data_IF_094443353647
#
_entry.id   IF_094443353647
#
_cell.length_a   1.000
_cell.length_b   1.000
_cell.length_c   1.000
_cell.angle_alpha   90.00
_cell.angle_beta   90.00
_cell.angle_gamma   90.00
#
_symmetry.space_group_name_H-M   'P 1'
#
loop_
_entity.id
_entity.type
_entity.pdbx_description
1 polymer ?
#
# COMPACT_ATOMS: atom_id res chain seq x y z
N UNK A 1 -57.22 -15.41 -88.34
CA UNK A 1 -56.82 -15.28 -87.18
C UNK A 1 -55.46 -16.16 -86.21
N UNK A 2 -54.49 -16.14 -86.53
CA UNK A 2 -53.59 -16.55 -85.62
C UNK A 2 -52.98 -15.95 -85.36
N UNK A 3 -52.74 -14.96 -83.91
CA UNK A 3 -52.18 -13.79 -83.20
C UNK A 3 -50.53 -14.15 -82.72
N UNK A 4 -49.30 -13.59 -83.10
CA UNK A 4 -48.11 -14.21 -83.06
C UNK A 4 -47.85 -13.20 -81.60
N UNK A 5 -47.83 -13.69 -80.87
CA UNK A 5 -47.44 -13.22 -78.97
C UNK A 5 -45.89 -13.13 -78.84
N UNK A 6 -44.88 -11.79 -79.13
CA UNK A 6 -43.73 -11.63 -78.73
C UNK A 6 -43.88 -11.10 -77.57
N UNK A 7 -42.80 -12.04 -76.78
CA UNK A 7 -42.32 -12.56 -75.22
C UNK A 7 -40.76 -11.18 -75.56
N UNK A 8 -41.29 -10.00 -75.25
CA UNK A 8 -40.23 -9.01 -74.82
C UNK A 8 -39.49 -9.40 -73.66
N UNK A 9 -38.00 -9.51 -73.65
CA UNK A 9 -37.52 -9.93 -72.47
C UNK A 9 -36.90 -8.75 -71.88
N UNK A 10 -37.50 -8.07 -70.99
CA UNK A 10 -36.53 -7.16 -69.65
C UNK A 10 -35.27 -7.16 -69.36
N UNK A 11 -34.21 -6.98 -69.69
CA UNK A 11 -32.99 -7.29 -69.37
C UNK A 11 -32.85 -6.07 -67.73
N UNK A 12 -32.88 -5.80 -66.85
CA UNK A 12 -32.73 -4.74 -66.16
C UNK A 12 -31.04 -4.85 -65.06
N UNK A 13 -30.56 -4.14 -65.22
CA UNK A 13 -29.13 -4.17 -65.05
C UNK A 13 -28.67 -4.17 -63.65
N UNK A 14 -28.97 -5.28 -62.74
CA UNK A 14 -28.01 -5.25 -61.49
C UNK A 14 -27.18 -4.52 -61.10
N UNK A 15 -27.01 -3.20 -60.92
CA UNK A 15 -26.11 -2.08 -60.13
C UNK A 15 -26.00 -3.01 -59.03
N UNK A 16 -24.70 -3.74 -58.66
CA UNK A 16 -24.07 -4.65 -57.86
C UNK A 16 -23.17 -3.37 -57.12
N UNK A 17 -23.86 -2.67 -56.39
CA UNK A 17 -23.18 -1.65 -55.34
C UNK A 17 -22.06 -2.83 -54.46
N UNK A 18 -20.63 -2.62 -55.13
CA UNK A 18 -19.79 -3.57 -53.85
C UNK A 18 -19.62 -3.00 -52.96
N UNK A 19 -20.41 -3.53 -51.87
CA UNK A 19 -20.09 -3.14 -50.36
C UNK A 19 -18.70 -3.00 -50.09
N UNK A 20 -17.94 -1.92 -50.27
CA UNK A 20 -16.18 -2.73 -49.82
C UNK A 20 -16.56 -3.14 -48.07
N UNK A 21 -15.53 -4.34 -48.18
CA UNK A 21 -15.89 -4.94 -47.18
C UNK A 21 -14.80 -4.28 -45.62
N UNK A 22 -15.30 -4.38 -44.64
CA UNK A 22 -14.32 -3.77 -43.67
C UNK A 22 -12.71 -4.54 -43.93
N UNK A 23 -12.31 -3.52 -43.09
CA UNK A 23 -10.49 -4.14 -43.04
C UNK A 23 -10.61 -4.79 -41.71
N UNK A 24 -10.25 -6.12 -41.62
CA UNK A 24 -9.50 -6.50 -40.00
C UNK A 24 -8.30 -6.67 -39.92
N UNK A 25 -8.07 -6.23 -38.97
CA UNK A 25 -6.99 -6.22 -38.08
C UNK A 25 -6.82 -7.47 -37.33
N UNK A 26 -5.61 -8.26 -38.14
CA UNK A 26 -5.14 -9.39 -36.74
C UNK A 26 -3.91 -9.00 -35.90
N UNK A 27 -3.65 -8.63 -35.17
CA UNK A 27 -2.49 -8.51 -34.26
C UNK A 27 -1.30 -9.64 -34.13
N UNK A 28 -0.17 -9.35 -34.54
CA UNK A 28 0.52 -10.14 -34.13
C UNK A 28 0.69 -10.63 -32.50
N UNK A 29 0.77 -12.04 -32.30
CA UNK A 29 1.29 -12.23 -31.12
C UNK A 29 2.66 -12.59 -30.94
N UNK A 30 3.28 -11.59 -30.85
CA UNK A 30 4.41 -11.10 -30.49
C UNK A 30 4.34 -10.66 -29.18
N UNK A 31 5.03 -11.02 -27.97
CA UNK A 31 4.62 -10.28 -26.37
C UNK A 31 5.20 -8.70 -26.42
N UNK A 32 4.66 -8.11 -25.72
CA UNK A 32 4.83 -6.99 -25.37
C UNK A 32 6.05 -6.73 -24.25
N UNK A 33 7.01 -6.32 -24.60
CA UNK A 33 7.98 -6.26 -23.38
C UNK A 33 8.76 -5.12 -22.97
N UNK A 34 8.90 -4.29 -21.82
CA UNK A 34 9.57 -2.90 -21.46
C UNK A 34 10.38 -3.05 -20.88
N UNK A 35 11.19 -1.90 -20.51
CA UNK A 35 12.36 -1.71 -19.73
C UNK A 35 11.79 -1.42 -18.05
N UNK A 36 12.52 -2.68 -17.29
CA UNK A 36 12.58 -2.73 -15.98
C UNK A 36 10.91 -2.45 -15.77
N UNK A 37 10.16 -3.56 -15.76
CA UNK A 37 8.65 -3.44 -15.72
C UNK A 37 8.46 -3.76 -13.95
N UNK A 38 7.50 -2.52 -13.73
CA UNK A 38 7.10 -2.15 -12.38
C UNK A 38 5.56 -2.98 -12.11
N UNK A 39 4.81 -3.10 -13.22
CA UNK A 39 3.61 -3.65 -12.24
C UNK A 39 3.59 -5.16 -13.24
N UNK A 40 2.65 -5.68 -12.57
CA UNK A 40 2.42 -7.04 -13.34
C UNK A 40 0.57 -6.95 -13.47
N UNK A 41 0.41 -7.58 -15.21
CA UNK A 41 -0.92 -7.72 -15.29
C UNK A 41 -2.27 -8.28 -14.23
N UNK A 42 -3.05 -8.03 -14.27
CA UNK A 42 -4.04 -8.36 -13.16
C UNK A 42 -4.93 -8.62 -13.99
N UNK A 43 -5.79 -7.77 -14.75
CA UNK A 43 -6.96 -7.58 -15.88
C UNK A 43 -6.83 -7.05 -16.73
N UNK A 44 -7.45 -7.05 -18.43
CA UNK A 44 -7.67 -5.91 -19.01
C UNK A 44 -9.38 -5.97 -19.35
N UNK A 45 -9.86 -5.04 -19.34
CA UNK A 45 -11.00 -4.13 -19.79
C UNK A 45 -11.43 -3.56 -20.92
N UNK A 46 -12.12 -4.20 -21.81
CA UNK A 46 -12.80 -3.27 -22.87
C UNK A 46 -14.00 -2.57 -22.65
N UNK A 47 -13.71 -1.16 -22.35
CA UNK A 47 -14.84 -0.44 -21.92
C UNK A 47 -15.41 0.91 -22.88
N UNK A 48 -14.58 0.94 -24.45
CA UNK A 48 -15.01 1.38 -25.06
C UNK A 48 -16.31 1.25 -25.77
N UNK A 49 -17.10 2.75 -26.18
CA UNK A 49 -18.59 2.85 -26.21
C UNK A 49 -18.79 2.00 -27.55
N UNK A 50 -17.83 1.77 -28.37
CA UNK A 50 -18.88 0.79 -29.67
C UNK A 50 -17.29 0.30 -30.29
N UNK A 51 -17.62 -1.68 -29.63
CA UNK A 51 -16.42 -2.37 -29.57
C UNK A 51 -16.14 -3.16 -30.81
N UNK A 52 -17.00 -2.68 -31.72
CA UNK A 52 -17.56 -3.63 -33.18
C UNK A 52 -16.13 -3.18 -33.92
N UNK A 53 -16.08 -1.54 -33.89
CA UNK A 53 -15.03 -0.99 -35.07
C UNK A 53 -14.14 -0.36 -34.14
N UNK A 54 -12.88 -0.19 -34.91
CA UNK A 54 -11.99 0.80 -34.72
C UNK A 54 -11.64 1.29 -35.06
N UNK A 55 -12.83 2.53 -35.29
CA UNK A 55 -12.88 3.29 -37.11
C UNK A 55 -12.89 3.30 -38.00
N UNK A 56 -12.38 4.89 -38.71
CA UNK A 56 -12.91 4.14 -40.45
C UNK A 56 -11.48 4.61 -40.82
N UNK A 57 -10.97 4.18 -42.13
CA UNK A 57 -9.43 4.14 -43.04
C UNK A 57 -9.83 4.46 -44.45
N UNK A 58 -9.15 5.13 -45.30
CA UNK A 58 -9.45 5.67 -46.56
C UNK A 58 -9.12 4.35 -47.28
N UNK A 59 -9.89 4.14 -48.40
CA UNK A 59 -9.69 3.20 -49.01
C UNK A 59 -9.60 3.33 -50.55
N UNK A 60 -9.96 4.70 -50.71
CA UNK A 60 -9.59 5.13 -51.96
C UNK A 60 -10.11 6.58 -51.89
N UNK A 61 -9.54 7.66 -53.22
CA UNK A 61 -10.11 8.95 -53.44
C UNK A 61 -11.84 9.51 -52.59
N UNK A 62 -12.06 9.87 -52.12
CA UNK A 62 -13.30 10.20 -51.27
C UNK A 62 -13.90 8.60 -51.00
N UNK A 63 -13.35 7.72 -50.54
CA UNK A 63 -13.85 6.44 -49.72
C UNK A 63 -13.15 6.07 -48.86
N UNK A 64 -14.17 5.47 -47.81
CA UNK A 64 -13.68 4.80 -46.67
C UNK A 64 -14.36 3.64 -45.92
N UNK A 65 -13.48 3.00 -45.27
CA UNK A 65 -13.98 1.37 -44.72
C UNK A 65 -13.44 1.14 -43.74
N UNK A 66 -14.65 0.65 -42.71
CA UNK A 66 -14.37 0.42 -41.48
C UNK A 66 -13.53 -0.27 -41.31
N UNK A 67 -12.60 0.09 -40.39
CA UNK A 67 -11.68 -1.22 -38.98
C UNK A 67 -12.03 -2.21 -38.12
N UNK A 68 -12.09 -3.48 -38.50
CA UNK A 68 -12.62 -3.89 -37.11
C UNK A 68 -11.20 -4.88 -36.33
N UNK A 69 -11.38 -5.65 -35.99
CA UNK A 69 -10.93 -6.20 -35.28
C UNK A 69 -10.88 -8.22 -35.27
N UNK A 70 -9.63 -9.23 -35.73
CA UNK A 70 -10.68 -10.66 -35.78
C UNK A 70 -11.24 -11.00 -34.51
N UNK A 71 -10.26 -10.80 -33.29
CA UNK A 71 -10.22 -10.94 -31.50
C UNK A 71 -10.75 -9.53 -31.02
N UNK A 72 -10.89 -10.56 -30.17
CA UNK A 72 -12.18 -8.97 -29.27
C UNK A 72 -10.55 -8.90 -28.50
N UNK A 73 -10.22 -6.86 -28.51
CA UNK A 73 -9.47 -6.29 -27.75
C UNK A 73 -8.81 -6.78 -26.67
N UNK A 74 -9.57 -6.67 -25.54
CA UNK A 74 -9.50 -7.32 -24.35
C UNK A 74 -8.65 -8.49 -24.18
N UNK A 75 -8.78 -9.68 -24.79
CA UNK A 75 -8.14 -10.76 -25.13
C UNK A 75 -6.75 -10.53 -25.81
N UNK A 76 -6.81 -9.50 -27.01
CA UNK A 76 -5.58 -9.41 -27.35
C UNK A 76 -4.33 -8.58 -26.72
N UNK A 77 -5.06 -7.80 -26.05
CA UNK A 77 -3.62 -6.99 -25.69
C UNK A 77 -3.73 -7.51 -24.13
N UNK A 78 -4.78 -8.69 -23.55
CA UNK A 78 -4.04 -9.57 -22.49
C UNK A 78 -3.11 -10.79 -22.90
N UNK A 79 -2.99 -11.34 -24.21
CA UNK A 79 -1.88 -12.02 -24.80
C UNK A 79 -0.51 -11.38 -25.16
N UNK A 80 -0.88 -10.20 -25.40
CA UNK A 80 0.49 -9.90 -25.71
C UNK A 80 0.82 -9.04 -24.50
N UNK A 81 0.67 -8.53 -23.46
CA UNK A 81 0.76 -8.23 -21.98
C UNK A 81 1.66 -9.22 -20.81
N UNK A 82 0.63 -10.11 -20.92
CA UNK A 82 0.62 -11.53 -20.08
C UNK A 82 1.89 -11.66 -19.44
N UNK A 83 3.10 -12.51 -21.39
CA UNK A 83 4.01 -12.73 -20.77
C UNK A 83 5.08 -11.95 -19.84
N UNK A 84 5.25 -10.29 -20.37
CA UNK A 84 5.91 -9.46 -19.90
C UNK A 84 6.21 -8.72 -18.69
N UNK A 85 4.54 -8.88 -18.36
CA UNK A 85 4.06 -8.18 -16.70
C UNK A 85 3.67 -9.62 -16.03
N UNK A 86 4.28 -10.79 -15.84
CA UNK A 86 3.75 -11.46 -14.72
C UNK A 86 3.83 -11.24 -13.32
N UNK A 87 3.04 -11.79 -12.52
CA UNK A 87 3.17 -11.48 -11.26
C UNK A 87 4.20 -11.47 -10.51
N UNK A 88 4.90 -10.61 -9.62
CA UNK A 88 5.97 -10.54 -8.60
C UNK A 88 6.07 -9.83 -7.39
N UNK A 89 6.40 -10.00 -6.48
CA UNK A 89 6.41 -9.36 -4.80
C UNK A 89 6.38 -7.96 -5.47
N UNK A 90 7.61 -6.99 -6.60
CA UNK A 90 7.84 -6.16 -6.31
C UNK A 90 7.02 -5.10 -7.18
N UNK A 91 6.16 -6.12 -8.23
CA UNK A 91 5.45 -5.42 -9.38
C UNK A 91 3.82 -4.94 -8.76
N UNK A 92 3.10 -3.99 -8.95
CA UNK A 92 1.82 -3.66 -8.30
C UNK A 92 0.82 -4.17 -9.72
N UNK A 93 -0.12 -5.17 -8.85
CA UNK A 93 -1.06 -5.24 -10.09
C UNK A 93 -1.78 -4.58 -10.41
N UNK A 94 -2.09 -4.51 -11.70
CA UNK A 94 -2.91 -3.47 -12.18
C UNK A 94 -3.95 -3.84 -13.04
N UNK A 95 -4.85 -3.20 -13.56
CA UNK A 95 -6.44 -3.10 -14.18
C UNK A 95 -6.08 -2.50 -15.21
N UNK A 96 -5.88 -2.57 -16.60
CA UNK A 96 -5.97 -1.68 -17.92
C UNK A 96 -7.27 -1.83 -17.88
N UNK A 97 -8.37 -0.49 -18.17
CA UNK A 97 -9.39 -0.02 -18.79
C UNK A 97 -9.48 0.47 -20.03
N UNK A 98 -9.64 -0.04 -21.11
CA UNK A 98 -9.28 0.64 -22.89
C UNK A 98 -10.47 1.29 -22.81
N UNK A 99 -10.17 2.75 -23.24
CA UNK A 99 -11.60 3.76 -23.35
C UNK A 99 -11.60 4.20 -24.10
N UNK A 100 -10.05 3.96 -25.09
CA UNK A 100 -10.80 4.48 -26.92
C UNK A 100 -9.26 3.47 -27.57
N UNK A 101 -9.85 2.79 -28.61
CA UNK A 101 -8.00 2.43 -29.94
C UNK A 101 -9.70 2.65 -31.04
N UNK A 102 -8.77 4.14 -31.58
CA UNK A 102 -9.73 4.71 -33.06
C UNK A 102 -8.59 4.68 -33.67
N UNK A 103 -8.57 4.34 -35.14
CA UNK A 103 -7.97 4.82 -36.10
C UNK A 103 -8.89 5.77 -36.93
N UNK A 104 -8.30 6.92 -37.14
CA UNK A 104 -9.06 8.09 -38.17
C UNK A 104 -7.91 8.22 -39.24
N UNK A 105 -8.35 8.75 -40.53
CA UNK A 105 -7.44 9.60 -41.65
C UNK A 105 -7.75 10.08 -42.71
N UNK A 106 -7.26 11.10 -42.78
CA UNK A 106 -7.32 12.13 -44.22
C UNK A 106 -6.43 12.14 -45.29
N UNK A 107 -6.97 12.14 -46.35
CA UNK A 107 -6.74 12.02 -47.52
C UNK A 107 -5.70 12.95 -48.17
N UNK A 108 -4.28 12.14 -48.46
CA UNK A 108 -3.06 12.97 -48.93
C UNK A 108 -2.85 12.20 -50.30
N UNK A 109 -1.95 13.46 -50.83
CA UNK A 109 -1.81 13.37 -52.08
C UNK A 109 -1.03 12.43 -52.55
N UNK A 110 -1.37 11.69 -53.98
CA UNK A 110 -0.39 10.42 -54.33
C UNK A 110 -1.03 9.25 -53.70
N UNK A 111 -2.42 8.96 -53.51
CA UNK A 111 -2.85 7.93 -53.00
C UNK A 111 -2.61 7.37 -51.81
N UNK A 112 -2.28 8.02 -50.85
CA UNK A 112 -1.42 8.17 -49.81
C UNK A 112 -3.15 8.74 -48.46
N UNK A 113 -2.78 8.22 -47.23
CA UNK A 113 -3.22 8.88 -46.45
C UNK A 113 -2.60 9.01 -45.17
N UNK A 114 -2.98 10.14 -44.50
CA UNK A 114 -2.26 10.55 -43.15
C UNK A 114 -3.81 9.95 -42.36
N UNK A 115 -2.45 8.94 -41.12
CA UNK A 115 -3.73 8.38 -40.27
C UNK A 115 -3.26 8.55 -39.01
N UNK A 116 -3.90 8.80 -38.20
CA UNK A 116 -3.80 8.67 -36.72
C UNK A 116 -4.95 7.07 -35.78
N UNK A 117 -3.56 6.78 -34.70
CA UNK A 117 -4.48 5.75 -33.92
C UNK A 117 -4.16 6.32 -32.52
N UNK A 118 -5.76 6.83 -31.94
CA UNK A 118 -5.32 7.19 -30.78
C UNK A 118 -6.18 6.25 -29.55
N UNK A 119 -5.08 6.13 -28.95
CA UNK A 119 -5.12 5.26 -27.75
C UNK A 119 -5.27 5.85 -26.31
N UNK A 120 -6.81 5.16 -25.53
CA UNK A 120 -6.83 5.90 -24.30
C UNK A 120 -6.74 4.60 -23.27
N UNK A 121 -6.12 4.62 -22.57
CA UNK A 121 -6.34 3.53 -21.09
C UNK A 121 -6.63 4.54 -19.90
N UNK A 122 -6.94 3.87 -19.10
CA UNK A 122 -7.02 3.79 -17.67
C UNK A 122 -6.27 3.03 -16.93
N UNK A 123 -5.67 3.07 -15.75
CA UNK A 123 -4.87 2.10 -15.12
C UNK A 123 -5.16 2.26 -13.60
N UNK A 124 -5.63 1.06 -13.17
CA UNK A 124 -6.51 1.13 -11.82
C UNK A 124 -5.52 -0.43 -10.67
N UNK A 125 -5.82 0.03 -9.56
CA UNK A 125 -5.36 -0.39 -8.61
C UNK A 125 -6.68 -1.12 -7.81
N UNK A 126 -6.42 -2.57 -7.29
CA UNK A 126 -7.18 -3.03 -6.42
C UNK A 126 -6.93 -2.93 -4.92
N UNK A 127 -8.07 -1.91 -3.95
CA UNK A 127 -8.09 -1.73 -2.75
C UNK A 127 -9.20 -2.02 -2.67
N UNK A 128 -9.04 -2.63 -0.90
CA UNK A 128 -10.42 -3.11 0.03
C UNK A 128 -11.49 -3.65 -1.34
N UNK A 129 -11.25 -4.23 -2.04
CA UNK A 129 -12.17 -4.97 -2.73
C UNK A 129 -12.42 -3.83 -4.23
N UNK A 130 -12.43 -2.76 -4.22
CA UNK A 130 -12.94 -2.08 -4.90
C UNK A 130 -11.11 -1.11 -5.98
N UNK A 131 -11.60 -0.81 -7.49
CA UNK A 131 -10.66 -0.54 -7.72
C UNK A 131 -10.42 0.74 -7.72
N UNK A 132 -9.23 1.21 -7.28
CA UNK A 132 -8.62 2.83 -7.42
C UNK A 132 -7.86 3.21 -8.11
N UNK A 133 -8.59 4.26 -9.60
CA UNK A 133 -7.59 4.77 -10.22
C UNK A 133 -6.25 5.23 -10.12
N UNK A 134 -4.98 4.86 -10.88
CA UNK A 134 -3.95 5.73 -10.59
C UNK A 134 -3.70 6.97 -11.25
N UNK A 135 -3.89 6.91 -12.79
CA UNK A 135 -3.55 7.47 -13.86
C UNK A 135 -4.05 6.96 -15.16
N UNK A 136 -4.55 8.17 -15.94
CA UNK A 136 -4.64 7.62 -17.34
C UNK A 136 -3.77 7.78 -18.30
N UNK A 137 -3.70 7.47 -19.62
CA UNK A 137 -2.54 7.49 -20.73
C UNK A 137 -3.28 7.83 -21.83
N UNK A 138 -2.91 9.16 -22.71
CA UNK A 138 -3.64 8.99 -24.07
C UNK A 138 -2.58 9.37 -24.70
N UNK A 139 -2.52 8.74 -25.76
CA UNK A 139 -1.23 8.73 -26.99
C UNK A 139 -2.51 8.77 -28.58
N UNK A 140 -1.59 9.61 -29.34
CA UNK A 140 -1.87 9.86 -30.85
C UNK A 140 -0.45 9.74 -31.60
N UNK A 141 -0.48 8.46 -32.34
CA UNK A 141 0.49 7.86 -32.63
C UNK A 141 -0.05 8.33 -34.41
N UNK A 142 0.62 9.11 -34.92
CA UNK A 142 0.93 9.28 -36.39
C UNK A 142 1.14 8.24 -37.40
N UNK A 143 0.70 8.37 -38.54
CA UNK A 143 1.65 7.08 -39.20
C UNK A 143 0.74 7.83 -41.15
N UNK A 144 1.64 7.31 -41.69
CA UNK A 144 1.35 7.28 -43.59
C UNK A 144 1.01 6.35 -44.10
N UNK A 145 0.14 5.62 -44.82
CA UNK A 145 0.13 4.75 -45.29
C UNK A 145 -0.38 4.87 -46.86
N UNK A 146 -0.14 3.53 -47.99
CA UNK A 146 -0.51 3.73 -49.79
C UNK A 146 -2.19 3.18 -49.34
N UNK A 147 -3.03 3.35 -50.08
CA UNK A 147 -4.34 2.65 -50.54
C UNK A 147 -3.75 1.02 -50.43
N UNK A 148 -4.86 0.72 -49.88
CA UNK A 148 -4.47 -1.01 -49.61
C UNK A 148 -3.51 -1.88 -48.24
N UNK A 149 -2.51 -1.14 -47.84
CA UNK A 149 -1.64 -1.28 -47.12
C UNK A 149 -2.19 -1.14 -45.62
N UNK A 150 -3.00 -2.05 -44.88
CA UNK A 150 -3.31 -2.09 -44.13
C UNK A 150 -2.78 -3.01 -42.85
N UNK A 151 -1.41 -3.04 -42.78
CA UNK A 151 -0.10 -4.02 -42.28
C UNK A 151 0.16 -2.93 -40.87
N UNK A 152 0.30 -1.93 -41.28
CA UNK A 152 0.21 -0.39 -40.90
C UNK A 152 -0.71 -0.33 -39.42
N UNK A 153 -1.59 -0.41 -39.70
CA UNK A 153 -2.46 -0.16 -38.55
C UNK A 153 -2.32 -1.21 -37.79
N UNK A 154 -1.84 -2.44 -37.47
CA UNK A 154 -1.43 -3.00 -36.31
C UNK A 154 -0.78 -3.23 -35.71
N UNK A 155 0.58 -2.88 -36.98
CA UNK A 155 1.66 -2.02 -36.13
C UNK A 155 1.81 -0.64 -35.09
N UNK A 156 1.10 0.17 -35.54
CA UNK A 156 0.71 1.04 -34.99
C UNK A 156 -0.34 1.31 -33.35
N UNK A 157 -0.83 0.15 -33.50
CA UNK A 157 -1.44 -0.29 -32.55
C UNK A 157 -0.65 -0.76 -31.08
N UNK A 158 -0.13 -1.31 -32.02
CA UNK A 158 1.04 -2.76 -30.44
C UNK A 158 1.76 -1.78 -30.09
N UNK A 159 2.72 -0.69 -31.08
CA UNK A 159 3.56 0.55 -30.45
C UNK A 159 2.89 1.36 -29.91
N UNK A 160 1.81 1.76 -30.28
CA UNK A 160 1.16 2.93 -28.65
C UNK A 160 0.86 2.08 -27.58
N UNK A 161 0.57 0.26 -27.38
CA UNK A 161 0.45 -0.41 -26.45
C UNK A 161 1.23 -0.81 -25.44
N UNK A 162 2.47 -0.74 -26.45
CA UNK A 162 3.82 -1.10 -25.98
C UNK A 162 4.15 0.62 -24.84
N UNK A 163 3.97 1.28 -25.94
CA UNK A 163 4.21 2.99 -25.32
C UNK A 163 3.48 3.09 -23.69
N UNK A 164 2.34 3.05 -23.60
CA UNK A 164 1.94 3.27 -22.64
C UNK A 164 1.88 2.01 -21.48
N UNK A 165 2.53 0.96 -22.07
CA UNK A 165 2.94 -0.11 -20.53
C UNK A 165 4.28 0.51 -20.41
N UNK A 166 5.19 0.90 -21.22
CA UNK A 166 6.30 1.67 -20.95
C UNK A 166 6.00 3.30 -19.93
N UNK A 167 5.27 3.95 -20.14
CA UNK A 167 4.70 5.31 -19.64
C UNK A 167 4.05 4.36 -17.79
N UNK A 168 3.26 3.51 -18.04
CA UNK A 168 2.38 3.30 -16.37
C UNK A 168 4.07 2.73 -15.58
N UNK A 169 5.11 1.84 -16.25
CA UNK A 169 6.08 1.49 -15.75
C UNK A 169 6.99 2.54 -14.69
N UNK A 170 7.18 3.61 -16.14
CA UNK A 170 7.72 4.95 -15.19
C UNK A 170 7.05 5.46 -14.56
N UNK A 171 5.63 5.62 -14.69
CA UNK A 171 4.89 6.79 -13.30
C UNK A 171 5.00 5.80 -12.53
N UNK A 172 4.87 4.65 -12.14
CA UNK A 172 4.59 3.62 -10.86
C UNK A 172 6.37 3.63 -10.22
N UNK A 173 7.08 3.99 -11.10
CA UNK A 173 8.48 4.28 -10.34
C UNK A 173 8.80 5.95 -9.56
N UNK A 174 8.25 6.83 -10.91
CA UNK A 174 8.36 7.69 -10.34
C UNK A 174 7.27 8.38 -8.68
N UNK A 175 6.26 7.70 -8.72
CA UNK A 175 5.11 7.84 -8.06
C UNK A 175 5.07 6.99 -6.58
N UNK A 176 5.99 5.29 -6.55
CA UNK A 176 5.98 4.77 -5.93
C UNK A 176 5.77 5.14 -4.13
N UNK A 177 6.42 6.10 -3.80
CA UNK A 177 6.60 6.74 -2.53
C UNK A 177 5.87 8.12 -2.12
N UNK A 178 4.81 8.03 -3.03
CA UNK A 178 4.29 9.56 -3.19
C UNK A 178 2.92 9.50 -3.56
N UNK A 179 2.33 8.54 -3.64
CA UNK A 179 0.86 7.66 -3.97
C UNK A 179 0.43 6.74 -3.14
N UNK A 180 -0.64 7.54 -1.87
CA UNK A 180 -1.15 6.32 -1.04
C UNK A 180 -1.78 5.19 -1.74
N UNK A 181 -2.72 4.93 -2.75
CA UNK A 181 -2.81 4.29 -3.58
C UNK A 181 -1.65 2.84 -3.78
N UNK A 182 -0.63 3.36 -4.15
CA UNK A 182 0.38 2.49 -4.17
C UNK A 182 1.08 2.15 -2.99
N UNK A 183 0.69 1.73 -1.85
CA UNK A 183 0.96 1.43 -0.97
C UNK A 183 0.64 -0.01 -0.60
N UNK A 184 1.74 -1.40 -0.55
CA UNK A 184 1.11 -2.21 -0.32
C UNK A 184 0.70 -2.69 1.51
N UNK A 185 0.76 -2.27 2.27
CA UNK A 185 0.75 -1.90 3.22
C UNK A 185 1.69 -1.26 4.32
N UNK A 186 1.58 -1.39 5.78
CA UNK A 186 2.09 -1.10 6.90
C UNK A 186 3.52 -2.37 7.30
N UNK A 187 4.58 -1.83 7.58
CA UNK A 187 5.60 -3.08 8.21
C UNK A 187 5.97 -1.42 9.43
N UNK A 188 5.96 -2.51 10.54
CA UNK A 188 6.69 -2.21 11.87
C UNK A 188 8.37 -2.33 11.95
N UNK A 189 8.54 -1.43 12.64
CA UNK A 189 10.11 -1.89 13.37
C UNK A 189 10.20 -1.17 14.87
N UNK A 190 10.15 -2.16 16.04
CA UNK A 190 10.07 -1.39 17.50
C UNK A 190 11.69 -1.82 17.97
N UNK A 191 11.98 -0.53 18.28
CA UNK A 191 13.13 0.00 18.90
C UNK A 191 12.90 0.21 20.50
N UNK A 192 13.62 -0.50 21.30
CA UNK A 192 13.59 -0.47 22.57
C UNK A 192 14.89 0.74 22.79
N UNK A 193 14.55 1.96 23.16
CA UNK A 193 15.49 2.53 23.48
C UNK A 193 15.58 2.37 25.20
N UNK A 194 16.99 1.77 25.34
CA UNK A 194 17.64 0.83 26.75
C UNK A 194 19.41 1.82 26.68
N UNK A 195 19.23 2.68 27.21
CA UNK A 195 20.45 3.07 27.97
C UNK A 195 21.12 2.44 29.13
N UNK A 196 22.22 2.32 29.72
CA UNK A 196 22.88 1.71 31.05
C UNK A 196 23.22 2.41 31.53
N UNK A 197 23.35 4.19 30.78
CA UNK A 197 23.69 5.34 31.80
C UNK A 197 22.69 6.27 31.81
N UNK A 198 22.77 6.88 32.92
CA UNK A 198 21.46 7.71 33.42
C UNK A 198 21.60 8.87 32.31
N UNK A 199 20.90 9.54 31.55
CA UNK A 199 20.88 10.73 31.07
C UNK A 199 20.09 12.10 31.56
N UNK A 200 20.91 12.70 32.34
CA UNK A 200 20.57 13.65 33.19
C UNK A 200 19.69 13.66 34.34
N UNK A 201 18.26 14.15 34.15
CA UNK A 201 17.17 13.82 35.32
C UNK A 201 16.35 12.04 34.69
N UNK A 202 16.85 11.77 34.58
CA UNK A 202 16.31 10.52 33.25
C UNK A 202 17.03 9.36 33.87
N UNK A 203 16.23 8.03 33.79
CA UNK A 203 16.69 6.53 34.34
C UNK A 203 15.87 5.59 33.16
N UNK A 204 16.01 5.51 31.91
CA UNK A 204 15.78 4.35 30.95
C UNK A 204 15.63 3.10 31.72
N UNK A 205 14.70 1.95 31.94
CA UNK A 205 14.62 0.79 31.68
C UNK A 205 15.73 0.10 31.27
N UNK A 206 16.12 -0.63 32.25
CA UNK A 206 17.68 -1.98 30.89
C UNK A 206 17.72 -2.54 32.81
N UNK A 207 17.63 -3.83 32.16
CA UNK A 207 17.90 -5.07 33.17
C UNK A 207 19.29 -4.83 34.19
N UNK A 208 19.95 -4.88 33.19
CA UNK A 208 21.78 -4.07 34.01
C UNK A 208 21.87 -3.06 34.66
N UNK A 209 20.82 -2.12 34.80
CA UNK A 209 20.95 -0.65 35.33
C UNK A 209 19.63 -0.31 36.36
N UNK A 210 19.12 -1.53 37.30
CA UNK A 210 18.05 -1.68 38.46
C UNK A 210 18.28 0.22 38.98
N UNK A 211 16.68 0.06 39.93
CA UNK A 211 16.72 1.45 40.22
C UNK A 211 18.12 1.51 41.58
N UNK A 212 18.48 2.70 41.88
CA UNK A 212 19.22 2.70 43.29
C UNK A 212 18.46 4.24 43.90
N UNK A 213 18.74 4.52 45.34
CA UNK A 213 18.60 5.93 46.11
C UNK A 213 18.85 6.67 45.51
N UNK A 214 19.75 6.88 44.97
CA UNK A 214 20.40 8.01 44.26
C UNK A 214 20.02 8.10 43.32
N UNK A 215 18.45 7.65 42.48
CA UNK A 215 17.82 8.15 41.54
C UNK A 215 16.33 8.86 42.23
N UNK A 216 16.54 9.18 43.44
CA UNK A 216 15.40 9.34 44.07
C UNK A 216 15.98 10.42 44.33
N UNK A 217 15.68 11.66 43.75
CA UNK A 217 16.30 13.17 43.55
C UNK A 217 15.40 14.28 44.43
N UNK A 218 13.89 14.05 44.57
CA UNK A 218 13.06 15.01 44.83
C UNK A 218 13.08 15.14 46.45
N UNK A 219 12.35 16.22 47.05
CA UNK A 219 12.03 16.49 48.31
C UNK A 219 11.01 15.43 48.54
N UNK A 220 10.94 14.77 49.80
CA UNK A 220 9.83 13.70 50.20
C UNK A 220 8.30 15.08 50.57
N UNK A 221 7.09 14.31 49.69
CA UNK A 221 5.93 15.11 49.75
C UNK A 221 5.24 15.62 51.00
N UNK A 222 5.43 16.82 51.38
CA UNK A 222 5.01 17.22 53.38
C UNK A 222 3.81 16.00 52.90
N UNK A 223 3.34 15.45 54.26
CA UNK A 223 1.92 14.78 54.66
C UNK A 223 1.42 13.76 54.06
N UNK A 224 2.09 13.15 53.36
CA UNK A 224 2.87 11.34 52.54
C UNK A 224 3.17 10.72 53.58
N UNK A 225 2.15 9.40 53.41
CA UNK A 225 2.04 8.08 54.44
C UNK A 225 3.32 7.38 54.07
N UNK A 226 3.86 7.66 52.66
CA UNK A 226 4.54 6.66 52.31
C UNK A 226 5.92 6.90 52.77
N UNK A 227 7.14 6.25 52.24
CA UNK A 227 8.22 6.01 52.67
C UNK A 227 9.07 6.22 51.38
N UNK A 228 8.51 5.76 50.43
CA UNK A 228 9.24 6.99 49.11
C UNK A 228 8.00 7.00 48.35
N UNK A 229 8.51 7.51 46.65
CA UNK A 229 7.71 7.29 45.77
C UNK A 229 8.17 7.38 44.79
N UNK A 230 8.23 6.74 43.45
CA UNK A 230 8.57 6.74 41.93
C UNK A 230 7.66 7.57 41.40
N UNK A 231 8.32 8.10 40.32
CA UNK A 231 7.54 8.60 38.97
C UNK A 231 8.23 7.94 37.99
N UNK A 232 7.69 6.71 37.01
CA UNK A 232 7.64 6.13 36.39
C UNK A 232 7.03 6.57 35.14
N UNK A 233 7.14 6.22 33.87
CA UNK A 233 6.36 6.23 32.84
C UNK A 233 7.07 6.50 31.69
N UNK A 234 6.37 5.79 30.93
CA UNK A 234 6.75 5.91 29.21
C UNK A 234 6.56 7.04 28.37
N UNK A 235 7.56 7.04 26.57
CA UNK A 235 7.19 7.33 25.85
C UNK A 235 6.91 6.81 24.65
N UNK A 236 6.89 7.49 23.20
CA UNK A 236 7.35 6.83 22.07
C UNK A 236 7.43 7.86 21.09
N UNK A 237 8.30 7.92 20.11
CA UNK A 237 8.76 8.60 19.27
C UNK A 237 8.02 7.46 17.68
N UNK A 238 7.64 8.14 16.90
CA UNK A 238 7.34 7.63 15.87
C UNK A 238 8.32 8.11 14.18
N UNK A 239 8.71 7.56 13.25
CA UNK A 239 9.37 7.95 12.41
C UNK A 239 8.55 6.71 11.26
N UNK A 240 8.21 7.83 10.08
CA UNK A 240 7.93 6.71 8.83
C UNK A 240 8.71 7.21 7.74
N UNK A 241 8.92 5.84 7.00
CA UNK A 241 9.60 6.08 5.88
C UNK A 241 9.00 4.87 4.31
N UNK A 242 8.99 5.16 3.39
CA UNK A 242 8.91 4.43 2.63
C UNK A 242 9.77 3.72 1.81
N UNK A 243 9.52 2.06 2.06
CA UNK A 243 10.75 1.24 1.90
C UNK A 243 9.82 -0.22 0.69
N UNK A 244 10.10 0.07 -0.50
CA UNK A 244 9.81 -0.74 -1.74
C UNK A 244 8.05 -1.03 -1.71
N UNK A 245 7.71 -0.25 -1.35
CA UNK A 245 6.23 -0.08 -1.32
C UNK A 245 5.57 -0.22 -0.55
N UNK A 246 6.28 -0.60 0.58
CA UNK A 246 5.05 -0.69 2.19
C UNK A 246 5.84 1.27 2.88
N UNK A 247 4.65 1.49 3.80
CA UNK A 247 5.23 2.39 5.05
C UNK A 247 5.98 1.83 5.76
N UNK A 248 7.47 1.55 6.02
CA UNK A 248 7.93 1.54 7.17
C UNK A 248 7.96 2.52 8.44
N UNK A 249 7.02 1.96 9.55
CA UNK A 249 6.62 2.90 10.35
C UNK A 249 7.72 2.10 11.70
N UNK A 250 9.15 3.01 12.16
CA UNK A 250 9.85 3.04 13.60
C UNK A 250 8.84 3.81 14.51
N UNK A 251 9.18 2.45 15.35
CA UNK A 251 8.60 3.10 16.47
C UNK A 251 9.96 3.21 17.87
N UNK A 252 10.47 3.68 18.44
CA UNK A 252 11.07 4.18 19.45
C UNK A 252 10.41 3.87 20.54
N UNK A 253 10.43 3.10 21.79
CA UNK A 253 9.56 2.81 22.81
C UNK A 253 10.43 3.92 24.32
N UNK A 254 10.44 4.41 24.81
CA UNK A 254 11.20 4.91 26.34
C UNK A 254 10.10 4.20 27.40
N UNK A 255 10.77 3.57 28.18
CA UNK A 255 10.17 3.25 29.68
C UNK A 255 11.13 4.05 30.73
N UNK A 256 11.14 4.83 31.59
CA UNK A 256 11.77 5.94 32.20
C UNK A 256 10.93 5.87 33.71
N UNK A 257 11.78 6.32 34.43
CA UNK A 257 11.27 7.20 35.88
C UNK A 257 12.40 8.55 35.66
N UNK A 258 11.60 9.49 36.44
CA UNK A 258 12.06 10.75 36.71
C UNK A 258 12.71 11.10 37.88
N UNK A 259 14.14 11.37 38.14
CA UNK A 259 14.69 11.44 39.01
C UNK A 259 14.68 12.80 40.41
N UNK A 260 14.08 13.84 39.37
CA UNK A 260 13.28 15.25 40.30
C UNK A 260 12.01 14.77 40.87
N UNK A 261 11.27 13.42 40.22
CA UNK A 261 9.97 13.85 40.76
C UNK A 261 9.91 12.35 41.79
N UNK A 262 10.75 11.67 41.89
CA UNK A 262 11.05 10.68 42.54
C UNK A 262 11.59 10.67 44.10
N UNK A 263 10.93 10.52 45.20
CA UNK A 263 11.68 10.96 46.62
C UNK A 263 11.64 9.50 47.61
N UNK A 264 12.51 9.85 48.44
CA UNK A 264 12.30 8.77 49.59
C UNK A 264 12.56 9.67 50.77
N UNK A 265 11.98 9.17 51.80
CA UNK A 265 12.58 9.70 53.45
C UNK A 265 13.82 9.49 53.85
N UNK A 266 14.07 10.67 54.71
CA UNK A 266 15.68 10.23 55.25
C UNK A 266 15.05 8.64 56.22
N UNK A 267 16.11 7.92 56.27
CA UNK A 267 16.35 7.00 57.21
C UNK A 267 15.64 5.95 56.74
N UNK A 268 14.85 5.54 55.46
CA UNK A 268 13.79 4.86 54.61
C UNK A 268 14.61 4.57 53.61
N UNK A 269 16.06 4.11 53.55
CA UNK A 269 16.29 3.76 51.86
C UNK A 269 17.17 2.12 52.58
N UNK A 270 16.40 0.77 52.27
CA UNK A 270 16.00 -0.32 52.31
C UNK A 270 16.00 -1.09 51.28
N UNK A 271 16.56 -2.37 51.12
CA UNK A 271 16.53 -2.78 50.08
C UNK A 271 15.27 -3.48 49.60
N UNK A 272 14.36 -3.80 50.58
CA UNK A 272 12.81 -4.22 50.04
C UNK A 272 11.85 -2.81 49.99
N UNK A 273 12.09 -1.69 49.98
CA UNK A 273 11.44 -0.34 49.92
C UNK A 273 11.99 -0.22 48.38
N UNK A 274 13.23 -0.38 47.95
CA UNK A 274 13.42 -0.03 46.50
C UNK A 274 13.01 -1.22 45.59
N UNK A 275 12.97 -2.19 46.28
CA UNK A 275 12.32 -3.45 45.31
C UNK A 275 10.99 -3.07 44.96
N UNK A 276 10.25 -2.80 45.82
CA UNK A 276 8.81 -2.28 45.77
C UNK A 276 8.74 -1.19 44.99
N UNK A 277 9.49 -0.21 44.73
CA UNK A 277 9.62 1.19 43.47
C UNK A 277 10.25 0.74 42.45
N UNK A 278 11.37 -0.41 42.59
CA UNK A 278 11.19 -1.43 40.75
C UNK A 278 10.20 -1.91 40.40
N UNK A 279 9.30 -2.25 41.52
CA UNK A 279 8.46 -3.10 40.95
C UNK A 279 7.10 -2.22 39.79
N UNK A 280 7.11 -0.79 40.63
CA UNK A 280 6.37 0.33 39.76
C UNK A 280 7.32 0.44 38.39
N UNK A 281 8.76 0.22 38.48
CA UNK A 281 9.22 0.05 36.87
C UNK A 281 8.68 -0.85 35.93
N UNK A 282 9.08 -1.86 37.03
CA UNK A 282 8.91 -3.01 35.73
C UNK A 282 7.18 -3.40 35.45
N UNK A 283 6.48 -2.25 35.88
CA UNK A 283 4.70 -2.55 35.49
C UNK A 283 4.91 -1.65 34.53
N UNK A 284 5.39 -0.54 34.18
CA UNK A 284 5.51 0.64 33.30
C UNK A 284 5.97 -0.22 31.94
N UNK A 285 7.44 -0.72 32.12
CA UNK A 285 7.59 -1.71 30.77
C UNK A 285 7.24 -3.17 30.59
N UNK A 286 5.98 -3.66 31.44
CA UNK A 286 4.88 -4.49 31.07
C UNK A 286 4.02 -3.90 30.42
N UNK A 287 3.44 -2.45 30.60
CA UNK A 287 2.52 -1.83 29.94
C UNK A 287 3.27 -1.61 28.40
N UNK A 288 4.15 -1.19 28.25
CA UNK A 288 5.05 -0.91 26.83
C UNK A 288 4.93 -2.25 26.24
N UNK A 289 5.51 -3.28 26.59
CA UNK A 289 5.28 -4.67 25.77
C UNK A 289 3.51 -4.88 24.82
N UNK A 290 2.51 -4.73 26.00
CA UNK A 290 1.18 -4.97 26.01
C UNK A 290 0.87 -4.05 24.89
N UNK A 291 1.50 -2.97 25.24
CA UNK A 291 1.32 -1.46 23.95
C UNK A 291 1.79 -1.43 22.32
N UNK A 292 2.49 -2.22 22.41
CA UNK A 292 3.50 -2.87 21.36
C UNK A 292 2.57 -4.25 20.72
N UNK A 293 2.30 -4.82 21.46
CA UNK A 293 1.70 -6.08 21.16
C UNK A 293 0.23 -5.61 20.25
N UNK A 294 -0.47 -4.93 21.14
CA UNK A 294 -1.77 -4.46 20.75
C UNK A 294 -1.48 -3.57 19.01
N UNK A 295 -0.71 -2.68 19.19
CA UNK A 295 -0.73 -2.30 17.62
C UNK A 295 -0.31 -2.88 16.60
N UNK A 296 0.48 -4.44 17.03
CA UNK A 296 0.89 -5.40 15.68
C UNK A 296 -0.68 -6.28 15.78
N UNK A 297 -1.36 -6.47 16.60
CA UNK A 297 -2.85 -7.11 16.68
C UNK A 297 -4.07 -6.63 16.33
N UNK A 298 -3.88 -5.15 15.87
CA UNK A 298 -5.01 -4.04 15.70
C UNK A 298 -5.58 -4.62 14.42
N UNK A 299 -6.81 -4.89 14.04
CA UNK A 299 -7.30 -5.10 13.09
C UNK A 299 -7.83 -3.89 11.95
N UNK A 300 -7.62 -2.56 12.96
CA UNK A 300 -7.85 -1.21 12.43
C UNK A 300 -6.56 -0.74 12.14
N UNK A 301 -6.10 -1.17 11.76
CA UNK A 301 -4.49 -0.67 11.58
C UNK A 301 -4.14 -0.21 10.23
N UNK A 302 -4.53 0.63 10.10
CA UNK A 302 -4.18 1.12 8.10
C UNK A 302 -3.48 2.05 7.58
N UNK A 303 -2.76 2.28 6.93
CA UNK A 303 -1.74 2.88 6.12
C UNK A 303 -2.76 4.52 6.26
N UNK A 304 -3.79 5.28 5.87
CA UNK A 304 -3.90 6.06 6.29
C UNK A 304 -4.30 7.03 7.29
N UNK A 305 -4.64 6.02 8.61
CA UNK A 305 -4.86 6.16 10.06
C UNK A 305 -3.74 5.54 10.69
N UNK A 306 -2.74 4.76 10.49
CA UNK A 306 -1.93 4.46 11.59
C UNK A 306 -1.69 5.42 12.80
N UNK A 307 -0.90 6.63 12.18
CA UNK A 307 -0.51 7.35 13.53
C UNK A 307 -1.91 8.09 14.15
N UNK A 308 -3.09 7.98 14.06
CA UNK A 308 -4.08 8.26 15.32
C UNK A 308 -4.59 7.32 15.58
N UNK A 309 -4.62 5.85 15.23
CA UNK A 309 -4.43 4.41 16.00
C UNK A 309 -3.50 4.02 16.75
N UNK A 310 -1.81 4.56 16.32
CA UNK A 310 -1.14 4.56 17.24
C UNK A 310 -1.35 5.51 18.70
N UNK A 311 -1.60 6.63 18.25
CA UNK A 311 -1.83 7.62 19.55
C UNK A 311 -2.79 6.89 20.30
N UNK A 312 -4.24 6.35 19.79
CA UNK A 312 -5.00 6.12 20.23
C UNK A 312 -4.71 5.15 21.37
N UNK A 313 -3.78 4.29 20.96
CA UNK A 313 -3.42 2.89 21.43
C UNK A 313 -2.93 3.11 22.68
N UNK A 314 -1.79 4.28 22.32
CA UNK A 314 -1.05 4.66 23.69
C UNK A 314 -1.66 5.13 24.30
N UNK A 315 -2.76 6.10 24.73
CA UNK A 315 -3.67 6.60 25.68
C UNK A 315 -4.35 5.63 26.57
N UNK A 316 -4.71 4.68 25.71
CA UNK A 316 -4.60 3.58 26.38
C UNK A 316 -3.93 2.76 27.55
N UNK A 317 -3.31 2.61 26.58
CA UNK A 317 -1.80 2.10 27.48
C UNK A 317 -1.08 2.99 29.16
N UNK A 318 -1.69 3.95 28.70
CA UNK A 318 -1.28 5.21 29.89
C UNK A 318 -2.35 5.17 30.76
N UNK A 319 -3.59 4.70 30.45
CA UNK A 319 -4.57 4.42 31.38
C UNK A 319 -4.34 2.93 31.91
N UNK A 320 -3.92 2.11 31.77
CA UNK A 320 -3.62 0.58 31.94
C UNK A 320 -2.21 0.78 32.90
N UNK A 321 -1.45 1.64 32.88
CA UNK A 321 -0.51 1.49 33.54
C UNK A 321 -0.74 2.65 34.74
N UNK A 322 -1.62 3.11 34.93
CA UNK A 322 -1.86 4.14 36.20
C UNK A 322 -3.22 3.20 37.01
N UNK A 323 -3.93 2.54 36.16
CA UNK A 323 -4.62 1.59 36.97
C UNK A 323 -3.92 0.13 37.52
N UNK A 324 -2.66 -0.64 36.79
CA UNK A 324 -2.30 -1.41 37.52
C UNK A 324 -1.03 -0.87 38.51
N UNK A 325 -0.58 0.58 38.62
CA UNK A 325 0.32 0.96 39.63
C UNK A 325 -0.46 0.97 40.93
N UNK A 326 -1.78 1.39 40.67
CA UNK A 326 -3.13 1.94 41.73
C UNK A 326 -3.11 0.44 42.39
N UNK A 327 -3.37 -0.70 41.64
CA UNK A 327 -3.70 -1.92 41.87
C UNK A 327 -2.49 -2.13 42.52
N UNK A 328 -1.60 -2.60 42.44
CA UNK A 328 -0.33 -2.99 42.94
C UNK A 328 0.08 -2.32 44.60
N UNK A 329 0.14 -0.96 44.08
CA UNK A 329 -0.20 0.01 45.38
C UNK A 329 -1.32 -0.20 46.61
N UNK A 330 -2.68 -0.82 46.36
CA UNK A 330 -3.82 -0.95 47.13
C UNK A 330 -3.32 -2.35 47.44
N UNK A 331 -3.13 -3.10 46.75
CA UNK A 331 -3.08 -4.94 47.12
C UNK A 331 -1.79 -4.98 48.09
N UNK A 332 -0.68 -4.33 47.52
CA UNK A 332 0.42 -4.59 48.80
C UNK A 332 0.30 -3.56 49.97
N UNK A 333 -0.51 -2.36 50.10
CA UNK A 333 -1.02 -1.36 51.18
C UNK A 333 0.79 -0.60 50.86
N UNK A 334 0.66 -0.29 49.88
CA UNK A 334 2.31 0.50 49.67
C UNK A 334 3.53 -0.01 50.11
N UNK A 335 3.57 -1.28 49.73
CA UNK A 335 4.50 -2.49 50.15
C UNK A 335 4.72 -2.73 51.85
N UNK A 336 3.32 -2.03 52.37
CA UNK A 336 3.43 -2.91 53.52
C UNK A 336 3.18 -4.51 53.60
N UNK A 337 2.36 -4.76 52.77
CA UNK A 337 1.90 -6.48 52.66
C UNK A 337 3.12 -7.21 52.24
N UNK A 338 4.44 -8.02 52.84
CA UNK A 338 4.77 -8.52 51.92
C UNK A 338 4.75 -9.77 51.21
N UNK A 339 4.08 -10.28 51.80
CA UNK A 339 3.15 -11.44 51.20
C UNK A 339 2.23 -11.06 49.88
N UNK A 340 2.00 -10.19 49.58
CA UNK A 340 1.09 -9.55 48.45
C UNK A 340 2.20 -8.84 47.33
N UNK A 341 3.40 -8.38 47.93
CA UNK A 341 4.27 -7.85 46.85
C UNK A 341 5.25 -8.87 46.62
N UNK A 342 5.01 -9.93 47.04
CA UNK A 342 5.82 -10.89 46.51
C UNK A 342 4.60 -12.21 45.91
N UNK A 343 3.95 -12.21 45.38
CA UNK A 343 2.73 -12.36 44.66
C UNK A 343 2.66 -11.67 43.01
N UNK A 344 2.87 -10.04 43.17
CA UNK A 344 3.43 -9.62 42.53
C UNK A 344 4.66 -9.39 41.67
N UNK A 345 5.58 -10.01 42.79
CA UNK A 345 7.07 -10.20 42.02
C UNK A 345 6.77 -11.22 41.19
N UNK A 346 6.14 -12.39 41.30
CA UNK A 346 6.49 -13.65 40.59
C UNK A 346 5.46 -13.29 39.21
N UNK A 347 3.88 -12.52 39.52
CA UNK A 347 3.48 -12.08 38.65
C UNK A 347 3.87 -11.49 37.41
N UNK A 348 4.74 -10.29 38.04
CA UNK A 348 5.24 -9.25 36.68
C UNK A 348 7.01 -9.72 36.23
N UNK A 349 7.37 -10.88 36.68
CA UNK A 349 8.65 -11.81 36.78
C UNK A 349 7.61 -12.08 34.85
N UNK A 350 7.03 -12.96 35.26
CA UNK A 350 6.35 -13.98 34.57
C UNK A 350 5.09 -13.49 33.24
N UNK A 351 4.90 -12.51 33.78
CA UNK A 351 3.99 -11.65 32.48
C UNK A 351 5.18 -10.69 32.05
N UNK A 352 5.68 -10.04 32.39
CA UNK A 352 7.00 -9.17 31.49
C UNK A 352 7.58 -10.26 30.51
N UNK A 353 7.88 -11.84 31.45
CA UNK A 353 8.66 -12.65 30.10
C UNK A 353 8.06 -13.04 28.60
N UNK A 354 6.54 -13.35 29.26
CA UNK A 354 5.89 -13.50 28.40
C UNK A 354 5.71 -12.85 27.22
N UNK A 355 5.27 -11.81 27.66
CA UNK A 355 5.49 -10.11 27.20
C UNK A 355 6.25 -10.41 25.84
N UNK A 356 7.44 -9.52 26.51
CA UNK A 356 8.58 -9.80 25.33
C UNK A 356 9.16 -10.82 24.41
N UNK A 357 8.86 -12.28 24.61
CA UNK A 357 8.52 -13.33 23.90
C UNK A 357 7.52 -13.52 22.94
N UNK A 358 6.42 -13.18 23.40
CA UNK A 358 5.04 -12.83 22.34
C UNK A 358 5.13 -11.41 21.66
N UNK A 359 5.96 -10.32 21.56
CA UNK A 359 6.28 -9.28 21.15
C UNK A 359 7.17 -9.72 19.56
N UNK A 360 8.19 -10.20 20.24
CA UNK A 360 9.34 -10.83 19.41
C UNK A 360 8.77 -12.11 18.73
N UNK A 361 7.92 -12.33 18.76
CA UNK A 361 7.18 -13.75 17.50
C UNK A 361 6.22 -13.19 16.87
N UNK A 362 5.33 -11.62 17.60
CA UNK A 362 4.48 -11.12 16.66
C UNK A 362 5.21 -10.22 15.94
N UNK A 363 6.16 -9.38 15.79
CA UNK A 363 7.50 -8.64 14.76
C UNK A 363 7.90 -9.81 13.86
N UNK A 364 8.65 -11.02 14.26
CA UNK A 364 9.01 -12.05 12.93
C UNK A 364 7.88 -12.26 12.02
N UNK A 365 6.80 -12.79 12.79
CA UNK A 365 5.40 -13.34 11.72
C UNK A 365 5.07 -11.94 10.52
N UNK A 366 5.27 -10.76 11.13
CA UNK A 366 4.46 -9.77 10.14
C UNK A 366 5.38 -8.76 9.27
N UNK A 367 6.80 -9.35 9.31
CA UNK A 367 7.50 -8.93 8.31
C UNK A 367 7.21 -9.60 7.35
#
# INVERSE_FOLDING_TARGET
MKRILSILLLLLPHFLMARQEPVWISFKKEPISVRNPTFSLLKIRDERSFKAQLGTIISGPKSSIAVRSNDEIASTFDDLLSPGFSPDSTRVPIIIRIQELIFFEKEKKALQADGTCRLELAFDVMRDGKPVQLTTYTARTIYTRSFGQTDRLELVARKALESAAQYLSNWIKINRDKSPALVKGLKFVYIDHSIQQASGDTVFYHPLRPLSWDDFQAAPRIGSRNAASIFPTFSYEGHSRWVNGFIEVQLTFKTFMVKSMSWVRPGHKDDYGLLHEQKHFDIVKLIVERFKQRIIADPDMDFEEYNSRVQFLYLEAYRDMNRWQEQYDGETQHGINRAEQERWNRKITQDLKNAEDLTAIMLSNRQ
#
